data_IF_252225398438
#
_entry.id   IF_252225398438
#
_cell.length_a   1.000
_cell.length_b   1.000
_cell.length_c   1.000
_cell.angle_alpha   90.00
_cell.angle_beta   90.00
_cell.angle_gamma   90.00
#
_symmetry.space_group_name_H-M   'P 1'
#
loop_
_entity.id
_entity.type
_entity.pdbx_description
1 polymer ?
#
# COMPACT_ATOMS: atom_id res chain seq x y z
N UNK A 1 25.32 -2.20 -3.25
CA UNK A 1 24.47 -1.02 -3.00
C UNK A 1 23.04 -1.10 -2.59
N UNK A 2 21.73 -1.08 -2.63
CA UNK A 2 20.68 -1.60 -2.12
C UNK A 2 20.61 -2.82 -2.25
N UNK A 3 20.74 -3.66 -2.72
CA UNK A 3 21.11 -5.02 -2.47
C UNK A 3 21.34 -5.42 -1.55
N UNK A 4 22.40 -4.94 -1.42
CA UNK A 4 23.52 -5.48 -0.04
C UNK A 4 23.37 -5.06 1.27
N UNK A 5 22.72 -4.12 1.24
CA UNK A 5 22.18 -2.87 2.47
C UNK A 5 20.22 -3.83 3.25
N UNK A 6 19.82 -4.05 2.03
CA UNK A 6 18.54 -5.09 2.53
C UNK A 6 18.62 -6.34 2.63
N UNK A 7 19.65 -6.91 1.92
CA UNK A 7 20.19 -8.79 2.31
C UNK A 7 20.86 -8.41 3.51
N UNK A 8 21.66 -7.76 4.41
CA UNK A 8 22.15 -7.94 5.56
C UNK A 8 21.32 -7.30 6.48
N UNK A 9 20.42 -6.31 6.07
CA UNK A 9 19.23 -6.22 7.32
C UNK A 9 18.12 -7.77 7.38
N UNK A 10 17.98 -8.08 6.10
CA UNK A 10 16.96 -9.31 6.26
C UNK A 10 17.59 -10.57 6.75
N UNK A 11 18.83 -10.60 6.81
CA UNK A 11 19.99 -11.68 7.52
C UNK A 11 20.03 -11.41 9.00
N UNK A 12 20.27 -10.49 9.50
CA UNK A 12 19.86 -9.83 10.54
C UNK A 12 18.91 -10.52 11.44
N UNK A 13 17.92 -9.59 10.68
CA UNK A 13 16.36 -9.86 11.18
C UNK A 13 16.06 -11.43 11.58
N UNK A 14 16.39 -12.60 10.74
CA UNK A 14 16.04 -13.77 10.68
C UNK A 14 17.34 -14.52 11.63
N UNK A 15 18.65 -13.46 11.92
CA UNK A 15 19.38 -14.37 13.11
C UNK A 15 18.83 -13.83 14.73
N UNK A 16 18.32 -12.34 14.57
CA UNK A 16 18.13 -11.85 15.86
C UNK A 16 16.42 -11.99 16.09
N UNK A 17 15.61 -11.75 15.20
CA UNK A 17 14.40 -11.77 15.22
C UNK A 17 14.12 -10.09 15.89
N UNK A 18 13.37 -10.23 17.01
CA UNK A 18 12.12 -9.19 17.66
C UNK A 18 13.26 -8.27 17.55
N UNK A 19 14.57 -8.45 17.94
CA UNK A 19 15.65 -7.31 18.29
C UNK A 19 16.15 -6.65 17.69
N UNK A 20 16.40 -7.01 16.66
CA UNK A 20 17.01 -6.68 15.11
C UNK A 20 15.47 -5.54 14.90
N UNK A 21 14.71 -6.25 14.71
CA UNK A 21 13.41 -5.07 14.23
C UNK A 21 13.20 -3.90 15.13
N UNK A 22 13.42 -4.08 16.74
CA UNK A 22 13.13 -3.25 17.46
C UNK A 22 14.39 -2.11 17.34
N UNK A 23 15.84 -2.35 16.97
CA UNK A 23 16.78 -1.67 16.83
C UNK A 23 16.53 -1.24 14.89
N UNK A 24 15.83 -1.41 14.32
CA UNK A 24 15.68 -0.81 13.10
C UNK A 24 14.43 -0.12 13.30
N UNK A 25 13.30 -0.35 14.00
CA UNK A 25 12.46 0.96 14.40
C UNK A 25 13.03 1.79 14.97
N UNK A 26 13.83 1.90 16.21
CA UNK A 26 14.46 2.73 16.71
C UNK A 26 15.56 3.82 15.19
N UNK A 27 16.26 2.95 14.75
CA UNK A 27 16.98 3.34 14.05
C UNK A 27 16.06 4.30 12.77
N UNK A 28 15.03 3.71 12.11
CA UNK A 28 14.14 4.32 11.01
C UNK A 28 13.02 5.03 10.95
N UNK A 29 12.67 4.32 12.29
CA UNK A 29 11.02 5.38 13.02
C UNK A 29 11.31 6.69 13.35
N UNK A 30 12.54 6.20 14.20
CA UNK A 30 12.62 7.25 15.68
C UNK A 30 12.01 6.98 16.64
N UNK A 31 11.34 5.34 17.04
CA UNK A 31 10.50 5.50 17.95
C UNK A 31 10.76 4.49 18.93
N UNK A 32 10.67 4.58 20.08
CA UNK A 32 11.40 3.13 21.08
C UNK A 32 9.67 3.07 21.43
N UNK A 33 9.58 1.22 21.35
CA UNK A 33 8.47 0.71 21.40
C UNK A 33 8.83 -0.58 22.22
N UNK A 34 8.21 -0.47 23.42
CA UNK A 34 7.83 -1.71 23.90
C UNK A 34 7.50 -3.16 23.46
N UNK A 35 6.20 -3.06 23.10
CA UNK A 35 5.30 -4.05 22.11
C UNK A 35 5.27 -3.57 20.38
N UNK A 36 6.04 -4.66 19.99
CA UNK A 36 5.64 -4.54 18.11
C UNK A 36 3.92 -4.51 18.28
N UNK A 37 2.94 -5.52 19.14
CA UNK A 37 2.21 -5.31 18.33
C UNK A 37 1.04 -4.10 18.85
N UNK A 38 -0.03 -3.62 18.25
CA UNK A 38 -0.91 -2.54 18.52
C UNK A 38 -1.85 -3.12 20.02
N UNK A 39 -1.90 -2.60 21.30
CA UNK A 39 -2.97 -3.08 21.97
C UNK A 39 -4.45 -3.17 21.66
N UNK A 40 -5.19 -3.76 22.47
CA UNK A 40 -6.45 -3.57 22.81
C UNK A 40 -6.96 -1.90 22.87
N UNK A 41 -6.15 -1.51 23.91
CA UNK A 41 -5.96 -0.12 24.26
C UNK A 41 -5.93 0.92 23.80
N UNK A 42 -5.10 0.81 22.78
CA UNK A 42 -4.74 1.43 21.69
C UNK A 42 -5.69 1.42 20.21
N UNK A 43 -5.97 0.17 20.43
CA UNK A 43 -6.97 -0.09 19.38
C UNK A 43 -8.26 0.96 19.74
N UNK A 44 -8.92 0.93 21.07
CA UNK A 44 -9.86 1.52 21.32
C UNK A 44 -9.70 3.06 21.20
N UNK A 45 -8.50 3.59 22.00
CA UNK A 45 -8.06 5.09 21.45
C UNK A 45 -7.93 5.37 20.32
N UNK A 46 -7.79 4.99 19.31
CA UNK A 46 -8.09 4.91 17.91
C UNK A 46 -9.24 5.09 17.35
N UNK A 47 -10.03 4.14 18.16
CA UNK A 47 -11.64 4.32 17.73
C UNK A 47 -12.09 5.60 18.30
N UNK A 48 -11.77 6.23 19.59
CA UNK A 48 -12.48 7.26 20.35
C UNK A 48 -12.45 8.56 18.88
N UNK A 49 -10.53 8.71 19.14
CA UNK A 49 -9.95 9.70 17.95
C UNK A 49 -10.69 10.03 16.65
N UNK A 50 -11.61 9.27 16.14
CA UNK A 50 -11.55 9.05 15.24
C UNK A 50 -13.04 10.07 14.78
N UNK A 51 -13.17 11.10 13.53
CA UNK A 51 -14.96 11.60 14.17
C UNK A 51 -15.65 10.47 13.14
N UNK A 52 -17.02 11.13 13.50
CA UNK A 52 -17.92 9.88 13.00
C UNK A 52 -18.16 10.40 11.70
N UNK A 53 -18.01 11.19 11.04
CA UNK A 53 -17.62 11.57 9.54
C UNK A 53 -17.19 10.67 8.71
N UNK A 54 -15.20 10.44 9.48
CA UNK A 54 -14.66 9.77 8.98
C UNK A 54 -15.12 8.11 8.56
N UNK A 55 -15.46 8.15 10.30
CA UNK A 55 -16.30 7.00 10.67
C UNK A 55 -16.88 6.10 9.60
N UNK A 56 -17.84 7.22 9.53
CA UNK A 56 -18.98 6.71 8.05
C UNK A 56 -18.48 6.78 6.78
N UNK A 57 -17.23 7.69 6.25
CA UNK A 57 -16.75 7.10 5.03
C UNK A 57 -15.82 6.29 5.00
N UNK A 58 -15.40 5.62 5.95
CA UNK A 58 -14.25 4.75 5.93
C UNK A 58 -15.51 2.92 5.66
N UNK A 59 -16.67 3.31 6.46
CA UNK A 59 -17.83 2.53 6.77
C UNK A 59 -18.44 2.31 4.82
N UNK A 60 -18.96 3.12 4.25
CA UNK A 60 -19.46 3.11 3.07
C UNK A 60 -17.95 2.78 1.90
N UNK A 61 -16.80 3.12 2.40
CA UNK A 61 -15.60 2.73 1.31
C UNK A 61 -15.70 1.65 1.23
N UNK A 62 -15.94 1.16 2.93
CA UNK A 62 -15.42 -0.65 3.02
C UNK A 62 -15.96 -1.48 2.51
N UNK A 63 -17.66 -1.28 2.73
CA UNK A 63 -18.57 -1.59 1.91
C UNK A 63 -18.83 -1.46 0.29
N UNK A 64 -18.18 -1.05 -0.62
CA UNK A 64 -18.01 -0.94 -2.04
C UNK A 64 -16.57 -1.88 -2.47
N UNK A 65 -15.50 -1.68 -1.55
CA UNK A 65 -14.71 -2.50 -2.01
C UNK A 65 -15.14 -3.73 -1.82
N UNK A 66 -15.89 -4.40 -0.74
CA UNK A 66 -16.35 -5.28 -0.09
C UNK A 66 -17.17 -6.04 -1.13
N UNK A 67 -18.25 -5.69 -1.81
CA UNK A 67 -19.38 -5.63 -2.96
C UNK A 67 -18.77 -5.72 -4.11
N UNK A 68 -17.84 -5.31 -4.40
CA UNK A 68 -16.52 -5.76 -5.74
C UNK A 68 -16.18 -6.45 -5.94
N UNK A 69 -14.78 -6.40 -4.72
CA UNK A 69 -14.29 -7.87 -4.74
C UNK A 69 -15.18 -9.21 -4.62
N UNK A 70 -15.92 -9.34 -3.24
CA UNK A 70 -17.18 -10.36 -3.76
C UNK A 70 -17.69 -10.86 -5.44
N UNK A 71 -17.97 -9.86 -5.88
CA UNK A 71 -18.54 -10.20 -7.28
C UNK A 71 -16.88 -10.57 -8.25
N UNK A 72 -15.85 -10.79 -7.91
CA UNK A 72 -14.76 -11.60 -8.54
C UNK A 72 -14.75 -12.94 -8.06
N UNK A 73 -15.58 -13.60 -6.90
CA UNK A 73 -15.15 -15.03 -6.51
C UNK A 73 -15.47 -15.86 -7.51
N UNK A 74 -15.04 -16.80 -7.68
CA UNK A 74 -14.65 -17.80 -9.56
C UNK A 74 -15.64 -19.08 -8.55
N UNK A 75 -16.72 -19.57 -9.29
CA UNK A 75 -17.51 -20.16 -8.88
C UNK A 75 -16.94 -21.84 -9.36
N UNK A 76 -16.62 -22.54 -8.95
CA UNK A 76 -16.18 -24.15 -9.27
C UNK A 76 -16.81 -24.99 -10.16
N UNK A 77 -16.05 -24.79 -11.10
CA UNK A 77 -16.58 -25.45 -12.93
C UNK A 77 -16.43 -27.19 -12.75
N UNK A 78 -16.58 -28.19 -12.86
CA UNK A 78 -16.89 -29.34 -13.18
C UNK A 78 -16.68 -29.83 -14.29
N UNK A 79 -15.80 -30.29 -15.04
CA UNK A 79 -16.19 -30.82 -16.86
C UNK A 79 -15.17 -31.77 -16.69
N UNK A 80 -16.11 -33.04 -17.19
CA UNK A 80 -16.08 -34.49 -17.84
C UNK A 80 -15.34 -34.13 -18.83
N UNK A 81 -13.95 -34.89 -18.94
CA UNK A 81 -12.97 -34.78 -20.30
C UNK A 81 -13.02 -35.93 -20.87
N UNK A 82 -13.26 -36.80 -20.60
CA UNK A 82 -13.47 -38.30 -20.85
C UNK A 82 -14.60 -38.94 -20.00
N UNK A 83 -15.59 -39.87 -20.45
CA UNK A 83 -16.24 -41.08 -19.66
C UNK A 83 -15.87 -41.35 -18.53
N UNK A 84 -16.28 -40.48 -17.59
CA UNK A 84 -15.49 -41.03 -15.72
C UNK A 84 -14.30 -40.07 -15.10
N UNK A 85 -13.94 -39.27 -16.32
CA UNK A 85 -12.84 -38.19 -15.58
C UNK A 85 -13.39 -36.90 -15.51
N UNK A 86 -13.37 -36.17 -14.33
CA UNK A 86 -13.93 -35.20 -14.11
C UNK A 86 -12.64 -34.53 -13.35
N UNK A 87 -12.47 -33.33 -13.77
CA UNK A 87 -11.56 -32.37 -13.73
C UNK A 87 -12.35 -30.93 -13.14
N UNK A 88 -11.60 -30.26 -12.29
CA UNK A 88 -11.91 -28.65 -11.90
C UNK A 88 -11.04 -28.32 -10.96
N UNK A 89 -11.23 -26.83 -11.32
CA UNK A 89 -10.27 -25.58 -10.34
C UNK A 89 -10.95 -25.53 -9.16
N UNK A 90 -10.54 -25.08 -8.00
CA UNK A 90 -11.17 -24.66 -6.59
C UNK A 90 -10.25 -23.78 -6.35
N UNK A 91 -10.60 -22.65 -5.85
CA UNK A 91 -10.02 -21.37 -5.69
C UNK A 91 -10.07 -21.82 -4.01
N UNK A 92 -8.59 -21.25 -3.40
CA UNK A 92 -8.56 -21.59 -1.87
C UNK A 92 -7.45 -20.73 -1.34
N UNK A 93 -8.34 -20.14 -0.34
CA UNK A 93 -7.64 -18.82 0.22
C UNK A 93 -6.20 -19.16 1.01
N UNK A 94 -5.55 -18.57 1.00
CA UNK A 94 -3.92 -18.17 1.37
C UNK A 94 -4.52 -18.28 3.21
N UNK A 95 -4.04 -19.11 3.73
CA UNK A 95 -4.19 -19.29 4.96
C UNK A 95 -4.05 -17.99 6.14
N UNK A 96 -2.46 -17.83 5.49
CA UNK A 96 -1.94 -16.08 6.47
C UNK A 96 -1.31 -15.46 5.04
N UNK A 97 -1.90 -14.35 5.33
CA UNK A 97 -1.40 -12.91 4.58
C UNK A 97 -0.73 -12.12 5.32
N UNK A 98 0.45 -11.35 4.99
CA UNK A 98 1.28 -10.05 5.49
C UNK A 98 0.26 -9.02 4.49
N UNK A 99 0.37 -7.81 5.04
CA UNK A 99 -0.45 -7.08 4.28
C UNK A 99 0.70 -5.60 5.07
N UNK A 100 1.11 -4.63 3.87
CA UNK A 100 2.27 -4.01 4.22
C UNK A 100 1.76 -2.64 4.14
N UNK A 101 1.13 -1.54 4.95
CA UNK A 101 0.87 -0.40 4.74
C UNK A 101 2.09 1.16 4.98
N UNK A 102 2.54 1.27 3.96
CA UNK A 102 3.68 2.06 3.69
C UNK A 102 3.38 3.51 4.83
N UNK A 103 3.74 3.93 5.78
CA UNK A 103 4.08 5.47 6.29
C UNK A 103 4.40 6.70 5.06
N UNK A 104 3.73 7.39 5.82
CA UNK A 104 4.27 8.92 4.77
C UNK A 104 3.44 10.19 5.42
N UNK A 105 3.46 11.45 4.15
CA UNK A 105 3.16 12.50 4.92
C UNK A 105 1.34 12.15 5.05
N UNK A 106 0.67 11.13 4.85
CA UNK A 106 -0.62 10.75 5.20
C UNK A 106 -1.40 9.79 5.01
N UNK A 107 -2.43 9.17 6.08
CA UNK A 107 -2.09 8.32 6.89
C UNK A 107 -2.77 7.81 5.64
N UNK A 108 -3.06 6.45 5.13
CA UNK A 108 -3.08 5.38 3.97
C UNK A 108 -4.25 4.70 4.78
N UNK A 109 -5.31 5.11 4.85
CA UNK A 109 -6.41 4.15 6.27
C UNK A 109 -7.07 3.71 4.40
N UNK A 110 -7.28 4.17 3.16
CA UNK A 110 -7.44 3.80 2.26
C UNK A 110 -6.98 2.48 1.99
N UNK A 111 -5.54 2.81 1.79
CA UNK A 111 -4.94 1.32 1.30
C UNK A 111 -4.64 -0.28 2.46
N UNK A 112 -5.28 0.32 3.61
CA UNK A 112 -5.98 -0.85 4.50
C UNK A 112 -6.98 -1.60 4.00
N UNK A 113 -7.63 -0.93 3.89
CA UNK A 113 -9.16 -1.18 3.26
C UNK A 113 -9.14 -1.90 1.63
N UNK A 114 -8.30 -1.58 1.18
CA UNK A 114 -7.86 -1.87 -0.56
C UNK A 114 -7.46 -3.42 -0.49
N UNK A 115 -6.51 -3.12 0.51
CA UNK A 115 -5.88 -4.51 0.93
C UNK A 115 -6.71 -5.51 1.91
N UNK A 116 -7.11 -5.38 3.29
CA UNK A 116 -7.63 -5.91 4.06
C UNK A 116 -8.96 -7.06 3.63
N UNK A 117 -9.87 -6.07 2.99
CA UNK A 117 -11.28 -6.14 2.73
C UNK A 117 -11.09 -7.58 1.44
N UNK A 118 -10.64 -7.24 0.28
CA UNK A 118 -10.20 -8.49 -0.10
C UNK A 118 -9.32 -9.46 0.54
N UNK A 119 -8.48 -9.85 1.16
CA UNK A 119 -8.20 -10.76 2.05
C UNK A 119 -9.04 -11.23 3.07
N UNK A 120 -10.15 -10.68 3.44
CA UNK A 120 -11.24 -11.04 3.92
C UNK A 120 -12.73 -12.12 3.33
N UNK A 121 -12.18 -11.59 2.12
CA UNK A 121 -13.53 -11.65 1.52
C UNK A 121 -13.08 -12.50 0.44
N UNK A 122 -11.21 -12.98 0.60
CA UNK A 122 -10.90 -14.06 0.37
C UNK A 122 -10.77 -15.46 0.87
N UNK A 123 -11.46 -14.95 2.07
CA UNK A 123 -11.53 -15.80 3.01
C UNK A 123 -10.17 -16.52 3.60
N UNK A 124 -8.89 -15.78 3.69
CA UNK A 124 -7.74 -15.63 4.39
C UNK A 124 -8.19 -15.59 6.05
N UNK A 125 -7.65 -16.80 6.28
CA UNK A 125 -7.45 -16.86 7.93
C UNK A 125 -6.94 -16.33 9.13
N UNK A 126 -5.67 -15.85 8.61
CA UNK A 126 -5.24 -15.04 9.35
C UNK A 126 -4.46 -14.01 8.17
N UNK A 127 -4.57 -12.42 8.69
CA UNK A 127 -4.36 -11.03 7.95
C UNK A 127 -3.43 -10.93 9.38
N UNK A 128 -2.45 -10.45 8.85
CA UNK A 128 -0.94 -9.64 9.79
C UNK A 128 -1.01 -8.86 8.81
N UNK A 129 -1.18 -7.12 9.82
CA UNK A 129 -0.58 -6.17 9.20
C UNK A 129 0.88 -5.47 9.74
N UNK A 130 1.34 -4.92 8.87
CA UNK A 130 2.21 -3.97 9.33
C UNK A 130 2.19 -2.88 8.74
N UNK A 131 2.19 -1.71 9.70
CA UNK A 131 2.32 -0.18 9.23
C UNK A 131 3.84 0.72 10.35
N UNK A 132 4.01 1.54 10.19
CA UNK A 132 5.14 2.13 11.32
C UNK A 132 4.62 3.43 11.65
N UNK A 133 4.79 3.08 12.91
CA UNK A 133 4.13 3.93 13.91
C UNK A 133 5.32 5.50 13.76
N UNK A 134 4.21 6.58 14.58
CA UNK A 134 5.37 7.99 14.49
C UNK A 134 6.51 8.00 15.30
N UNK A 135 7.27 8.85 16.04
CA UNK A 135 7.82 8.85 16.86
C UNK A 135 7.74 8.66 18.42
N UNK A 136 6.54 8.75 18.77
CA UNK A 136 5.58 8.61 19.65
C UNK A 136 5.39 7.28 19.90
N UNK A 137 5.72 6.12 18.77
CA UNK A 137 5.38 4.96 19.18
C UNK A 137 3.94 4.52 18.50
N UNK A 138 2.79 5.60 18.36
CA UNK A 138 1.58 5.24 18.26
C UNK A 138 1.32 5.57 16.49
N UNK A 139 0.86 4.33 15.93
CA UNK A 139 -0.04 4.19 14.84
C UNK A 139 -1.05 5.13 14.29
N UNK A 140 -1.30 5.50 13.37
CA UNK A 140 -2.35 6.98 13.32
C UNK A 140 -3.81 5.84 13.32
N UNK A 141 -4.48 7.24 13.97
CA UNK A 141 -6.03 6.61 14.73
C UNK A 141 -6.91 5.67 13.14
N UNK A 142 -6.90 6.56 12.26
CA UNK A 142 -7.64 6.19 11.21
C UNK A 142 -6.77 4.93 10.27
N UNK A 143 -5.94 4.57 10.67
CA UNK A 143 -5.61 3.37 10.23
C UNK A 143 -5.82 2.23 10.95
N UNK A 144 -5.78 2.66 11.89
CA UNK A 144 -6.39 1.33 13.06
C UNK A 144 -7.58 0.98 13.61
N UNK A 145 -8.23 2.33 12.69
CA UNK A 145 -9.57 1.97 12.86
C UNK A 145 -10.47 1.10 11.42
N UNK A 146 -9.56 1.58 10.13
CA UNK A 146 -9.65 1.03 9.39
C UNK A 146 -9.70 -0.12 9.27
N UNK A 147 -8.70 -0.73 9.34
CA UNK A 147 -8.36 -2.18 9.88
C UNK A 147 -9.06 -2.73 10.41
N UNK A 148 -9.48 -2.07 11.98
CA UNK A 148 -10.39 -3.13 12.51
C UNK A 148 -11.92 -3.22 11.97
N UNK A 149 -12.16 -1.97 11.37
CA UNK A 149 -13.41 -2.48 9.88
C UNK A 149 -13.05 -3.45 9.07
N UNK A 150 -12.14 -3.35 8.69
CA UNK A 150 -11.62 -4.17 7.46
C UNK A 150 -11.21 -6.00 8.50
N UNK A 151 -11.45 -5.68 9.61
CA UNK A 151 -11.19 -7.63 10.41
C UNK A 151 -9.75 -7.54 10.64
N UNK A 152 -9.21 -7.02 10.52
CA UNK A 152 -7.63 -7.23 11.08
C UNK A 152 -7.91 -7.11 12.25
N UNK A 153 -6.79 -8.37 13.22
CA UNK A 153 -6.75 -8.02 14.34
C UNK A 153 -5.58 -7.99 15.04
N UNK A 154 -4.94 -8.20 13.95
CA UNK A 154 -3.18 -8.61 14.09
C UNK A 154 -2.19 -7.32 13.41
N UNK A 155 -2.00 -5.83 14.40
CA UNK A 155 -0.93 -4.89 13.57
C UNK A 155 -0.12 -4.78 14.21
N UNK A 156 0.69 -4.44 13.87
CA UNK A 156 2.38 -4.21 14.08
C UNK A 156 2.67 -3.21 13.71
N UNK A 157 3.76 -2.71 15.22
CA UNK A 157 4.38 -1.10 14.94
C UNK A 157 5.57 -0.84 13.77
N UNK A 158 5.57 -1.59 12.51
CA UNK A 158 6.26 -1.74 11.89
C UNK A 158 6.37 -1.26 10.18
N UNK A 159 7.62 -0.58 10.14
CA UNK A 159 7.63 0.08 8.50
C UNK A 159 8.84 -0.62 7.52
N UNK A 160 9.38 -0.09 6.74
CA UNK A 160 10.53 -0.74 6.23
C UNK A 160 10.57 -1.91 6.26
N UNK A 161 11.79 -2.12 5.51
CA UNK A 161 12.40 -3.62 5.46
C UNK A 161 11.95 -4.29 6.63
N UNK A 162 12.40 -4.06 7.70
CA UNK A 162 11.91 -4.99 8.96
C UNK A 162 10.72 -5.32 9.11
N UNK A 163 9.73 -5.06 8.37
CA UNK A 163 8.48 -5.54 8.25
C UNK A 163 8.12 -6.45 7.17
N UNK A 164 9.21 -6.54 6.29
CA UNK A 164 8.94 -7.09 5.31
C UNK A 164 9.93 -8.60 5.82
N UNK A 165 10.98 -8.33 6.68
CA UNK A 165 11.62 -9.34 7.38
C UNK A 165 10.93 -10.24 8.29
N UNK A 166 10.62 -9.51 9.17
CA UNK A 166 9.51 -10.23 10.15
C UNK A 166 8.08 -11.06 9.98
N UNK A 167 7.51 -9.86 8.49
CA UNK A 167 5.78 -11.02 7.99
C UNK A 167 6.82 -12.55 7.39
N UNK A 168 8.18 -11.93 6.31
CA UNK A 168 8.72 -13.20 5.68
C UNK A 168 8.77 -14.52 6.60
N UNK A 169 9.80 -14.23 7.93
CA UNK A 169 10.51 -15.55 8.66
C UNK A 169 9.94 -15.63 9.88
N UNK A 170 9.04 -14.30 10.33
CA UNK A 170 8.81 -14.62 11.38
C UNK A 170 9.78 -14.71 12.55
N UNK A 171 9.18 -13.89 13.47
CA UNK A 171 10.27 -13.42 14.83
C UNK A 171 9.13 -13.81 16.22
N UNK A 172 9.54 -13.43 17.09
CA UNK A 172 9.33 -14.21 18.93
C UNK A 172 7.78 -13.21 18.88
N UNK A 173 7.28 -12.20 18.25
CA UNK A 173 6.25 -11.53 18.34
C UNK A 173 5.45 -11.42 16.68
N UNK A 174 6.15 -11.43 15.83
CA UNK A 174 5.36 -11.49 14.39
C UNK A 174 5.14 -13.05 13.90
N UNK A 175 4.22 -13.70 13.47
CA UNK A 175 4.04 -14.77 12.99
C UNK A 175 4.64 -14.77 11.17
N UNK A 176 5.46 -15.64 10.56
CA UNK A 176 5.45 -15.56 9.15
C UNK A 176 3.95 -15.51 8.69
N UNK A 177 4.13 -15.33 7.11
CA UNK A 177 2.82 -15.86 6.12
C UNK A 177 3.80 -15.94 5.01
N UNK A 178 2.56 -16.61 4.31
CA UNK A 178 2.72 -17.60 2.77
C UNK A 178 3.14 -16.37 2.08
N UNK A 179 2.28 -14.80 1.92
CA UNK A 179 2.36 -14.22 0.87
C UNK A 179 2.20 -12.85 1.69
N UNK A 180 2.63 -11.53 1.03
CA UNK A 180 2.94 -10.32 1.39
C UNK A 180 2.53 -9.41 0.19
N UNK A 181 1.40 -8.42 0.78
CA UNK A 181 0.73 -7.04 -0.10
C UNK A 181 1.02 -6.04 0.67
N UNK A 182 0.99 -5.49 -0.11
CA UNK A 182 0.86 -4.03 -0.38
C UNK A 182 2.18 -3.21 -0.80
N UNK A 183 2.17 -1.82 -1.32
CA UNK A 183 2.77 -0.76 -2.21
C UNK A 183 4.30 -0.48 -0.82
N UNK A 184 5.32 0.39 -1.44
CA UNK A 184 6.10 0.79 -0.74
C UNK A 184 7.39 1.12 -1.48
N UNK A 185 8.27 1.85 -0.68
CA UNK A 185 9.55 2.48 -1.53
C UNK A 185 10.51 1.56 -1.93
N UNK A 186 11.21 1.89 -3.03
CA UNK A 186 12.46 0.92 -3.27
C UNK A 186 13.49 -0.43 -2.57
N UNK A 187 13.06 0.46 -0.97
CA UNK A 187 13.85 -0.46 0.11
C UNK A 187 13.41 -1.67 0.34
N UNK A 188 11.62 -1.52 0.72
CA UNK A 188 10.48 -2.62 0.65
C UNK A 188 10.11 -3.20 -0.50
N UNK A 189 10.15 -2.60 -1.84
CA UNK A 189 9.93 -3.55 -2.97
C UNK A 189 11.12 -4.44 -3.15
N UNK A 190 12.77 -4.34 -3.07
CA UNK A 190 13.71 -4.88 -3.17
C UNK A 190 13.24 -5.98 -1.99
N UNK A 191 13.14 -5.39 -0.78
CA UNK A 191 12.86 -6.32 0.67
C UNK A 191 12.14 -7.59 -0.25
N UNK A 192 11.01 -7.12 -0.51
CA UNK A 192 9.93 -7.88 -1.22
C UNK A 192 10.43 -9.39 -2.26
N UNK A 193 10.88 -8.26 -2.89
CA UNK A 193 11.69 -9.26 -4.24
C UNK A 193 12.60 -10.66 -3.93
N UNK A 194 13.59 -10.35 -2.60
CA UNK A 194 14.38 -11.02 -1.44
C UNK A 194 14.16 -11.93 -1.21
N UNK A 195 12.70 -12.16 -0.33
CA UNK A 195 11.91 -12.88 0.39
C UNK A 195 11.27 -13.81 -0.14
N UNK A 196 11.68 -14.09 -1.71
CA UNK A 196 11.01 -14.80 -2.29
C UNK A 196 12.08 -16.02 -2.62
N UNK A 197 13.15 -15.38 -2.74
CA UNK A 197 13.39 -16.86 -2.32
C UNK A 197 13.96 -17.28 -1.49
N UNK A 198 13.05 -17.21 -0.20
CA UNK A 198 12.63 -18.08 0.99
C UNK A 198 11.24 -18.69 1.02
N UNK A 199 10.74 -18.56 0.13
CA UNK A 199 9.46 -19.42 -0.33
C UNK A 199 8.30 -18.57 -0.03
N UNK A 200 8.18 -17.32 0.22
CA UNK A 200 7.60 -15.81 0.87
C UNK A 200 6.77 -15.91 -0.56
N UNK A 201 5.47 -15.82 -1.05
CA UNK A 201 4.69 -15.05 -2.56
C UNK A 201 4.94 -13.84 -2.19
N UNK A 202 4.59 -12.88 -3.14
CA UNK A 202 4.43 -10.97 -3.23
C UNK A 202 3.38 -11.04 -4.29
N UNK A 203 2.83 -9.56 -3.88
CA UNK A 203 2.36 -9.26 -5.25
C UNK A 203 3.19 -8.57 -6.40
N UNK A 204 2.52 -7.79 -7.27
CA UNK A 204 3.11 -7.91 -8.07
C UNK A 204 4.71 -6.38 -7.82
N UNK A 205 5.77 -6.86 -7.73
CA UNK A 205 7.09 -5.41 -7.66
C UNK A 205 6.70 -4.10 -8.60
N UNK A 206 6.26 -3.50 -8.39
CA UNK A 206 5.68 -2.00 -8.73
C UNK A 206 6.91 -1.07 -8.23
N UNK A 207 7.21 -0.14 -8.78
CA UNK A 207 8.36 1.42 -8.50
C UNK A 207 7.46 2.01 -8.27
N UNK A 208 7.60 3.34 -8.42
CA UNK A 208 6.72 4.59 -8.48
C UNK A 208 6.20 4.35 -9.72
N UNK A 209 4.54 5.16 -8.96
CA UNK A 209 3.18 5.09 -10.27
C UNK A 209 4.10 6.21 -11.33
N UNK A 210 3.38 5.81 -12.64
CA UNK A 210 3.70 6.81 -13.78
C UNK A 210 2.46 7.18 -14.58
N UNK A 211 1.55 8.10 -15.03
CA UNK A 211 0.55 8.41 -15.46
C UNK A 211 1.07 8.49 -16.91
N UNK A 212 0.15 8.21 -17.72
CA UNK A 212 1.09 8.35 -19.35
C UNK A 212 -0.98 8.53 -19.65
N UNK A 213 -1.44 10.26 -20.14
CA UNK A 213 -2.94 10.58 -20.39
C UNK A 213 -2.51 10.66 -21.94
N UNK A 214 -3.52 10.34 -22.95
CA UNK A 214 -3.75 10.84 -24.36
C UNK A 214 -4.58 11.47 -24.33
N UNK A 215 -4.37 13.26 -24.86
CA UNK A 215 -5.17 13.89 -25.15
C UNK A 215 -5.56 15.24 -26.34
N UNK A 216 -6.46 15.17 -26.73
CA UNK A 216 -6.61 16.22 -27.58
C UNK A 216 -7.65 17.13 -27.64
N UNK A 217 -7.79 18.23 -29.24
CA UNK A 217 -8.53 18.86 -28.93
C UNK A 217 -10.00 18.77 -28.04
N UNK A 218 -10.50 17.34 -28.75
CA UNK A 218 -12.05 17.06 -28.04
C UNK A 218 -11.80 16.52 -26.78
N UNK A 219 -10.72 16.71 -25.71
CA UNK A 219 -10.48 16.14 -24.49
C UNK A 219 -11.01 17.22 -23.66
N UNK A 220 -11.57 16.79 -22.29
CA UNK A 220 -11.41 17.44 -21.39
C UNK A 220 -10.86 18.15 -20.18
N UNK A 221 -9.95 19.23 -20.71
CA UNK A 221 -8.55 19.60 -19.30
C UNK A 221 -8.36 19.52 -18.41
N UNK A 222 -10.20 20.06 -17.41
CA UNK A 222 -10.05 19.45 -15.91
C UNK A 222 -9.97 18.17 -16.22
N UNK A 223 -10.53 17.85 -16.63
CA UNK A 223 -10.39 16.13 -16.40
C UNK A 223 -8.73 15.36 -16.66
N UNK A 224 -8.20 15.96 -17.27
CA UNK A 224 -6.82 15.53 -17.78
C UNK A 224 -6.16 16.37 -17.10
N UNK A 225 -6.19 17.32 -16.12
CA UNK A 225 -5.48 18.06 -15.47
C UNK A 225 -5.80 17.15 -14.24
N UNK A 226 -6.86 16.78 -14.05
CA UNK A 226 -7.26 16.13 -12.38
C UNK A 226 -6.33 14.62 -12.19
N UNK A 227 -6.18 14.21 -13.76
CA UNK A 227 -5.39 12.61 -13.82
C UNK A 227 -3.99 12.91 -13.44
N UNK A 228 -3.60 14.50 -14.43
CA UNK A 228 -2.21 14.53 -13.92
C UNK A 228 -1.87 14.54 -12.35
N UNK A 229 -2.48 15.38 -11.61
CA UNK A 229 -2.89 16.20 -10.23
C UNK A 229 -2.75 14.75 -9.20
N UNK A 230 -3.71 13.91 -9.59
CA UNK A 230 -4.15 12.40 -9.33
C UNK A 230 -2.80 11.82 -9.01
N UNK A 231 -1.75 11.62 -9.63
CA UNK A 231 -0.27 10.81 -10.23
C UNK A 231 0.44 11.70 -9.17
N UNK A 232 0.46 13.14 -9.52
CA UNK A 232 1.57 14.17 -9.08
C UNK A 232 1.26 14.15 -7.24
N UNK A 233 0.24 13.78 -6.73
CA UNK A 233 0.36 13.58 -5.54
C UNK A 233 0.91 12.69 -4.56
N UNK A 234 0.90 11.25 -5.49
CA UNK A 234 1.42 10.12 -4.60
C UNK A 234 3.26 10.49 -3.88
N UNK A 235 3.92 11.64 -4.71
CA UNK A 235 5.33 11.93 -4.66
C UNK A 235 6.33 12.70 -5.24
N UNK A 236 7.18 13.32 -5.39
CA UNK A 236 8.83 13.55 -6.49
C UNK A 236 9.45 12.54 -6.91
N UNK A 237 8.30 11.37 -6.64
CA UNK A 237 9.24 10.62 -7.71
C UNK A 237 8.14 9.90 -8.91
N UNK A 238 6.85 10.89 -8.45
CA UNK A 238 6.25 10.17 -9.82
C UNK A 238 6.15 11.32 -11.01
N UNK A 239 6.14 10.72 -11.81
CA UNK A 239 5.58 10.82 -13.04
C UNK A 239 4.40 11.07 -13.68
N UNK A 240 3.94 12.23 -14.53
CA UNK A 240 2.87 12.41 -15.27
C UNK A 240 3.24 12.84 -16.86
N UNK A 241 2.70 12.21 -17.30
CA UNK A 241 3.00 12.62 -19.25
C UNK A 241 1.83 12.49 -20.09
N UNK A 242 1.73 13.80 -20.88
CA UNK A 242 1.30 13.72 -21.69
C UNK A 242 1.73 13.31 -23.24
N UNK A 243 1.01 12.74 -23.72
CA UNK A 243 1.01 12.28 -25.24
C UNK A 243 -0.29 13.25 -26.08
N UNK A 244 0.29 14.29 -27.15
CA UNK A 244 -0.66 14.93 -28.04
C UNK A 244 -0.24 15.16 -28.78
N UNK A 245 -1.19 14.71 -30.17
CA UNK A 245 -0.76 15.45 -31.40
C UNK A 245 -1.29 16.74 -32.22
N UNK A 246 -1.50 17.45 -30.53
CA UNK A 246 -1.73 19.02 -30.51
C UNK A 246 -1.49 19.98 -29.95
N UNK A 247 -0.79 20.96 -30.81
CA UNK A 247 -0.32 21.84 -29.66
C UNK A 247 -0.91 22.43 -28.35
N UNK A 248 -2.30 23.32 -29.56
CA UNK A 248 -3.09 24.04 -29.07
C UNK A 248 -3.63 23.41 -27.29
N UNK A 249 -3.76 22.57 -27.20
CA UNK A 249 -4.58 21.60 -25.72
C UNK A 249 -3.28 21.87 -24.30
N UNK A 250 -1.94 22.27 -24.66
CA UNK A 250 -1.01 22.48 -23.96
C UNK A 250 -1.09 23.55 -23.17
N UNK A 251 -1.47 24.57 -23.63
CA UNK A 251 -1.53 26.40 -22.53
C UNK A 251 -2.85 26.33 -21.66
N UNK A 252 -3.68 25.71 -22.33
CA UNK A 252 -5.06 25.01 -21.88
C UNK A 252 -4.75 23.78 -20.84
N UNK A 253 -4.42 23.22 -20.76
CA UNK A 253 -3.89 22.16 -19.48
C UNK A 253 -3.39 22.90 -18.42
N UNK A 254 -2.32 23.65 -18.86
CA UNK A 254 -1.16 23.89 -17.90
C UNK A 254 -2.05 24.92 -16.70
N UNK A 255 -2.99 26.22 -17.36
CA UNK A 255 -3.84 26.29 -16.58
C UNK A 255 -4.88 26.39 -15.55
N UNK A 256 -5.25 24.75 -16.19
CA UNK A 256 -6.03 24.02 -15.47
C UNK A 256 -5.43 23.40 -14.19
N UNK A 257 -4.36 22.87 -14.74
CA UNK A 257 -3.09 22.42 -13.73
C UNK A 257 -3.44 23.39 -12.24
N UNK A 258 -2.97 24.60 -12.82
CA UNK A 258 -2.43 25.42 -11.76
C UNK A 258 -3.98 26.06 -10.89
N UNK A 259 -4.80 26.29 -11.72
CA UNK A 259 -6.20 26.37 -11.09
C UNK A 259 -6.65 25.56 -10.17
N UNK A 260 -6.39 24.37 -10.38
CA UNK A 260 -6.67 23.10 -9.33
C UNK A 260 -6.04 22.45 -8.31
N UNK A 261 -4.33 22.80 -8.49
CA UNK A 261 -3.95 23.61 -7.50
C UNK A 261 -3.39 23.88 -6.63
N UNK A 262 -4.65 25.46 -6.48
CA UNK A 262 -4.90 26.70 -5.72
C UNK A 262 -6.12 25.46 -4.66
N UNK A 263 -6.67 25.42 -5.20
CA UNK A 263 -7.37 24.55 -4.30
C UNK A 263 -7.21 23.42 -3.54
N UNK A 264 -6.12 22.98 -4.12
CA UNK A 264 -5.57 20.98 -3.18
C UNK A 264 -5.07 21.55 -1.86
N UNK A 265 -5.18 20.65 -1.22
CA UNK A 265 -5.00 20.82 0.30
C UNK A 265 -3.51 20.33 0.64
N UNK A 266 -2.91 19.52 -0.15
CA UNK A 266 -1.51 19.40 -0.17
C UNK A 266 -0.70 19.96 -1.23
N UNK A 267 -1.14 20.90 -2.30
CA UNK A 267 -0.59 21.66 -3.05
C UNK A 267 1.01 21.73 -2.45
N UNK A 268 1.13 21.99 -1.47
CA UNK A 268 2.78 22.36 -0.90
C UNK A 268 3.61 20.89 -1.88
N UNK A 269 3.29 19.93 -1.81
CA UNK A 269 4.19 18.31 -1.99
C UNK A 269 4.34 18.85 -3.77
N UNK A 270 3.23 19.34 -4.11
CA UNK A 270 3.41 19.09 -5.74
C UNK A 270 4.25 20.45 -6.18
N UNK A 271 4.60 21.66 -5.37
CA UNK A 271 5.42 22.47 -5.87
C UNK A 271 7.11 21.74 -5.77
N UNK A 272 7.21 20.88 -5.15
CA UNK A 272 8.31 20.68 -4.88
C UNK A 272 8.70 19.31 -5.63
N UNK A 273 7.97 19.19 -6.61
CA UNK A 273 8.50 17.67 -7.75
C UNK A 273 9.08 18.71 -8.70
N UNK A 274 9.97 17.93 -9.44
CA UNK A 274 10.64 18.61 -10.58
C UNK A 274 9.05 19.12 -11.70
N UNK A 275 9.37 20.21 -12.14
CA UNK A 275 8.51 20.47 -13.54
C UNK A 275 8.52 19.68 -14.14
N UNK A 276 7.77 19.04 -15.10
CA UNK A 276 8.02 19.01 -16.50
C UNK A 276 8.56 19.84 -17.44
N UNK A 277 8.36 20.82 -17.29
CA UNK A 277 9.31 21.97 -18.11
C UNK A 277 10.95 21.43 -17.56
N UNK A 278 11.41 21.56 -16.50
CA UNK A 278 12.95 20.80 -16.19
C UNK A 278 13.18 19.47 -17.52
N UNK A 279 12.48 18.77 -17.92
CA UNK A 279 12.71 17.40 -18.19
C UNK A 279 13.19 18.27 -19.72
N UNK A 280 14.75 18.20 -19.67
CA UNK A 280 15.65 18.06 -20.76
C UNK A 280 14.74 17.15 -21.77
N UNK A 281 14.65 17.27 -23.30
CA UNK A 281 14.21 16.95 -24.48
C UNK A 281 15.06 15.75 -24.57
N UNK A 282 14.18 14.86 -24.43
CA UNK A 282 15.10 13.39 -24.56
C UNK A 282 15.36 13.50 -26.27
N UNK A 283 16.84 13.34 -26.76
CA UNK A 283 17.26 13.27 -28.26
C UNK A 283 17.08 11.81 -28.74
#
# INVERSE_FOLDING_TARGET
MLGETVSDMLADIRCRGDEAVREYVRRFQGAEIGALEVSPEEMAEAEAAVSSELKEAIAVAGENISRFHASQTMETRKVETTPGVICWQKAVPIERVGLYIPGGTAPLFSTVLMLAVPARVAGCREIVLCTPCAADGKVHPAVLYAARVAGVHRIYKLGGVQAIGAMAYGTESVPSVYKIFGPGNQYVTEAKQQVTRHGVAIDMPAGPSEVAVIADASSDMAFVASDFLSQAEHGADSQSILFTTDESVIEPLLAEIDHQLSVLSRRCLLYTSPSPRDSTSSR
#
